data_IF_291738639634
#
_entry.id   IF_291738639634
#
_cell.length_a   1.000
_cell.length_b   1.000
_cell.length_c   1.000
_cell.angle_alpha   90.00
_cell.angle_beta   90.00
_cell.angle_gamma   90.00
#
_symmetry.space_group_name_H-M   'P 1'
#
loop_
_entity.id
_entity.type
_entity.pdbx_description
1 polymer ?
#
# COMPACT_ATOMS: atom_id res chain seq x y z
N UNK A 1 -9.80 1.38 1.81
CA UNK A 1 -8.45 1.92 1.96
C UNK A 1 -7.85 2.00 0.68
N UNK A 2 -6.81 3.51 0.60
CA UNK A 2 -6.17 3.68 -0.33
C UNK A 2 -4.25 3.20 0.00
N UNK A 3 -4.07 2.92 0.82
CA UNK A 3 -3.13 2.43 1.39
C UNK A 3 -3.63 1.25 2.70
N UNK A 4 -2.14 0.37 3.28
CA UNK A 4 -2.34 -0.18 4.86
C UNK A 4 -1.15 0.27 5.11
N UNK A 5 -0.69 0.58 6.61
CA UNK A 5 0.24 0.45 7.13
C UNK A 5 0.34 -0.79 8.01
N UNK A 6 1.22 -2.14 7.99
CA UNK A 6 1.38 -3.02 8.61
C UNK A 6 2.55 -3.23 9.61
N UNK A 7 1.86 -3.19 10.80
CA UNK A 7 2.99 -3.22 12.33
C UNK A 7 3.07 -4.15 13.01
N UNK A 8 4.02 -4.68 13.28
CA UNK A 8 4.51 -6.01 14.07
C UNK A 8 4.05 -7.01 13.37
N UNK A 9 3.68 -8.29 13.80
CA UNK A 9 3.31 -9.72 13.52
C UNK A 9 2.57 -10.79 14.38
N UNK A 10 1.19 -10.83 13.68
CA UNK A 10 0.22 -12.31 13.52
C UNK A 10 -0.02 -12.48 12.52
N UNK A 11 -0.90 -13.86 12.78
CA UNK A 11 -1.59 -14.21 11.55
C UNK A 11 -2.38 -13.81 11.07
N UNK A 12 -3.20 -12.78 12.08
CA UNK A 12 -4.71 -11.78 11.51
C UNK A 12 -3.32 -10.61 10.37
N UNK A 13 -2.70 -9.68 11.03
CA UNK A 13 -2.01 -8.97 10.18
C UNK A 13 -1.74 -9.52 8.76
N UNK A 14 -1.01 -10.98 9.01
CA UNK A 14 -0.62 -11.72 7.55
C UNK A 14 -1.88 -11.90 6.65
N UNK A 15 -2.88 -12.03 6.86
CA UNK A 15 -3.80 -12.18 6.50
C UNK A 15 -4.31 -10.93 5.58
N UNK A 16 -4.62 -9.86 6.40
CA UNK A 16 -4.79 -8.49 5.98
C UNK A 16 -3.77 -7.75 5.05
N UNK A 17 -2.70 -8.00 4.97
CA UNK A 17 -1.39 -8.05 4.15
C UNK A 17 -1.82 -8.99 2.96
N UNK A 18 -2.23 -10.41 2.79
CA UNK A 18 -2.64 -11.03 1.73
C UNK A 18 -3.74 -10.17 0.98
N UNK A 19 -4.65 -9.56 1.63
CA UNK A 19 -5.97 -8.81 1.25
C UNK A 19 -5.61 -8.04 0.79
N UNK A 20 -4.79 -6.65 1.06
CA UNK A 20 -4.78 -5.57 0.34
C UNK A 20 -3.83 -5.62 -0.95
N UNK A 21 -2.60 -6.57 -1.10
CA UNK A 21 -1.83 -6.99 -1.96
C UNK A 21 -2.70 -7.44 -3.09
N UNK A 22 -3.74 -8.36 -2.76
CA UNK A 22 -4.37 -9.00 -4.02
C UNK A 22 -5.21 -7.44 -4.53
N UNK A 23 -6.29 -6.88 -3.58
CA UNK A 23 -6.84 -5.64 -3.87
C UNK A 23 -5.71 -4.21 -4.50
N UNK A 24 -4.75 -4.48 -4.66
CA UNK A 24 -3.52 -3.56 -5.36
C UNK A 24 -3.63 -2.56 -4.40
N UNK A 25 -3.69 -2.26 -3.16
CA UNK A 25 -3.96 -1.59 -2.14
C UNK A 25 -2.12 -1.37 -1.80
N UNK A 26 -1.11 -0.02 -1.74
CA UNK A 26 -0.41 -0.31 -1.46
C UNK A 26 -0.01 -0.67 0.29
N UNK A 27 0.79 -1.52 0.85
CA UNK A 27 1.31 -1.90 2.12
C UNK A 27 2.68 -1.66 2.33
N UNK A 28 2.55 -0.78 3.24
CA UNK A 28 3.84 -0.10 4.19
C UNK A 28 3.82 -0.44 5.29
N UNK A 29 4.91 -1.49 5.63
CA UNK A 29 6.00 -2.37 6.68
C UNK A 29 6.36 -1.82 7.13
N UNK A 30 6.23 -1.04 8.88
CA UNK A 30 6.94 -1.39 10.24
C UNK A 30 6.99 -2.59 10.77
N UNK A 31 8.48 -3.00 10.97
CA UNK A 31 8.59 -4.14 11.49
C UNK A 31 7.35 -5.58 11.65
N UNK A 32 7.18 -5.86 10.84
CA UNK A 32 6.21 -6.33 9.92
C UNK A 32 6.45 -7.69 9.27
N UNK A 33 5.90 -8.58 8.46
CA UNK A 33 6.13 -10.04 7.78
C UNK A 33 6.63 -9.06 6.30
N UNK A 34 8.03 -9.75 6.13
CA UNK A 34 8.23 -9.52 4.73
C UNK A 34 8.23 -10.69 3.84
N UNK A 35 6.56 -10.78 3.05
CA UNK A 35 6.31 -12.03 2.39
C UNK A 35 6.01 -12.06 0.59
N UNK A 36 6.29 -10.47 0.67
CA UNK A 36 6.13 -10.11 -0.79
C UNK A 36 7.05 -8.87 -0.96
N UNK A 37 7.89 -8.79 -2.14
CA UNK A 37 8.52 -7.63 -2.92
C UNK A 37 7.62 -6.09 -3.16
N UNK A 38 6.99 -6.65 -2.88
CA UNK A 38 5.40 -4.84 -2.80
C UNK A 38 5.07 -4.62 -1.62
N UNK A 39 5.73 -5.11 -0.52
CA UNK A 39 5.46 -4.41 0.35
C UNK A 39 6.57 -3.27 0.74
N UNK A 40 6.19 -2.21 1.63
CA UNK A 40 7.26 -1.16 1.18
C UNK A 40 7.80 -0.94 2.79
N UNK A 41 8.87 -0.96 2.33
CA UNK A 41 9.64 -1.01 4.15
C UNK A 41 9.64 0.27 4.63
N UNK A 42 9.10 0.53 6.08
CA UNK A 42 9.47 2.04 6.20
C UNK A 42 9.82 1.43 8.22
N UNK A 43 10.68 2.43 8.37
CA UNK A 43 11.88 2.71 9.35
C UNK A 43 10.85 2.38 10.55
N UNK A 44 10.20 4.01 10.70
CA UNK A 44 9.17 4.80 11.97
C UNK A 44 7.78 5.26 11.30
N UNK A 45 7.32 5.12 12.27
CA UNK A 45 6.00 5.92 11.86
C UNK A 45 5.82 6.61 10.80
N UNK A 46 6.49 8.17 11.32
CA UNK A 46 6.53 9.22 10.52
C UNK A 46 6.65 8.51 8.44
N UNK A 47 7.86 8.14 8.60
CA UNK A 47 8.19 7.87 6.82
C UNK A 47 7.01 6.95 6.45
N UNK A 48 6.08 5.96 7.14
CA UNK A 48 4.99 5.18 7.06
C UNK A 48 3.83 5.79 6.17
N UNK A 49 3.94 6.95 7.17
CA UNK A 49 2.75 7.84 7.06
C UNK A 49 2.95 8.82 5.02
N UNK A 50 4.47 9.23 5.07
CA UNK A 50 4.88 10.33 4.44
C UNK A 50 4.93 8.60 2.85
N UNK A 51 4.95 8.00 2.79
CA UNK A 51 4.88 7.34 2.13
C UNK A 51 3.70 6.69 1.68
N UNK A 52 2.77 6.41 2.54
CA UNK A 52 1.41 6.32 2.45
C UNK A 52 0.68 7.18 1.35
N UNK A 53 1.10 8.58 2.04
CA UNK A 53 0.49 10.03 1.22
C UNK A 53 1.16 9.72 -0.27
N UNK A 54 2.54 9.70 -0.14
CA UNK A 54 3.05 9.74 -1.64
C UNK A 54 2.25 8.73 -2.76
N UNK A 55 2.31 7.57 -2.19
CA UNK A 55 1.68 6.55 -3.26
C UNK A 55 0.21 7.12 -3.44
N UNK A 56 -1.17 7.11 -2.58
CA UNK A 56 -2.13 7.67 -2.71
C UNK A 56 -2.33 8.84 -3.52
N UNK A 57 -1.59 9.76 -3.73
CA UNK A 57 -1.19 11.15 -4.55
C UNK A 57 -0.65 10.77 -5.78
N UNK A 58 -0.41 9.48 -6.32
CA UNK A 58 0.69 9.54 -7.41
C UNK A 58 -0.46 8.55 -8.29
N UNK A 59 -1.53 7.98 -7.49
CA UNK A 59 -3.11 7.16 -8.11
C UNK A 59 -3.76 8.29 -8.61
N UNK A 60 -4.61 9.36 -8.18
CA UNK A 60 -5.13 10.12 -8.15
C UNK A 60 -4.90 10.66 -10.00
N UNK A 61 -3.77 10.62 -9.93
CA UNK A 61 -3.19 10.85 -12.04
C UNK A 61 -3.91 9.41 -12.76
N UNK A 62 -3.75 8.69 -12.49
CA UNK A 62 -3.42 7.47 -13.05
C UNK A 62 -5.13 6.83 -13.33
N UNK A 63 -5.91 7.33 -12.81
CA UNK A 63 -7.40 7.45 -12.78
C UNK A 63 -8.15 7.97 -13.44
N UNK A 64 -7.12 9.21 -14.24
CA UNK A 64 -7.93 10.08 -15.29
C UNK A 64 -7.94 9.39 -16.66
N UNK A 65 -7.00 8.72 -17.08
CA UNK A 65 -6.39 8.27 -18.41
C UNK A 65 -7.20 7.61 -19.30
N UNK A 66 -8.30 7.33 -18.71
CA UNK A 66 -9.35 6.33 -19.34
C UNK A 66 -10.47 6.54 -19.42
N UNK A 67 -10.70 8.02 -19.97
CA UNK A 67 -12.16 8.64 -20.60
C UNK A 67 -11.92 9.15 -21.47
N UNK A 68 -12.15 8.82 -23.02
CA UNK A 68 -11.70 9.48 -24.33
C UNK A 68 -10.42 9.15 -25.44
N UNK A 69 -10.55 7.50 -25.37
CA UNK A 69 -10.71 7.16 -27.00
C UNK A 69 -12.31 6.89 -27.95
N UNK A 70 -13.05 8.15 -27.96
CA UNK A 70 -13.74 7.77 -28.94
C UNK A 70 -13.68 7.71 -30.29
N UNK A 71 -14.32 7.07 -30.94
CA UNK A 71 -13.95 6.75 -32.32
C UNK A 71 -13.41 7.26 -32.93
#
# INVERSE_FOLDING_TARGET
SEAIIAIGGSFGTLSEISFALRLKIPVIGINTWNVSEQIIKAENPHEAVSKAFSLISHNSDNWGGMRHKKA
#
